data_IF_663381720246
#
_entry.id   IF_663381720246
#
_cell.length_a   1.000
_cell.length_b   1.000
_cell.length_c   1.000
_cell.angle_alpha   90.00
_cell.angle_beta   90.00
_cell.angle_gamma   90.00
#
_symmetry.space_group_name_H-M   'P 1'
#
loop_
_entity.id
_entity.type
_entity.pdbx_description
1 polymer ?
#
# COMPACT_ATOMS: atom_id res chain seq x y z
N UNK A 1 19.53 6.77 -4.45
CA UNK A 1 18.72 6.29 -4.26
C UNK A 1 17.78 7.70 -3.24
N UNK A 2 16.14 7.85 -3.49
CA UNK A 2 15.38 8.64 -3.05
C UNK A 2 15.60 8.43 -1.49
N UNK A 3 15.68 9.27 -0.40
CA UNK A 3 15.43 8.94 0.94
C UNK A 3 14.29 8.92 1.37
N UNK A 4 13.25 9.62 0.89
CA UNK A 4 11.75 9.69 1.07
C UNK A 4 11.46 8.10 0.85
N UNK A 5 11.74 7.39 -0.57
CA UNK A 5 11.38 6.36 -1.41
C UNK A 5 11.80 5.20 -0.32
N UNK A 6 12.77 5.30 -0.15
CA UNK A 6 13.33 3.94 1.27
C UNK A 6 12.26 4.22 2.77
N UNK A 7 11.92 5.42 3.13
CA UNK A 7 11.35 6.06 4.03
C UNK A 7 10.08 5.05 4.00
N UNK A 8 9.21 5.24 3.06
CA UNK A 8 8.17 4.53 2.16
C UNK A 8 8.26 3.20 2.79
N UNK A 9 9.32 2.82 1.82
CA UNK A 9 9.37 1.29 1.84
C UNK A 9 9.17 0.50 2.98
N UNK A 10 10.30 0.95 4.03
CA UNK A 10 10.08 0.63 6.10
C UNK A 10 8.71 0.89 6.25
N UNK A 11 8.01 1.95 6.10
CA UNK A 11 6.88 2.25 6.59
C UNK A 11 5.85 0.95 6.01
N UNK A 12 5.72 0.24 4.84
CA UNK A 12 5.26 -0.81 4.20
C UNK A 12 5.90 -1.70 4.78
N UNK A 13 6.66 -2.31 5.47
CA UNK A 13 7.37 -3.67 5.76
C UNK A 13 6.76 -3.42 7.14
N UNK A 14 6.94 -2.41 7.72
CA UNK A 14 6.57 -2.63 9.01
C UNK A 14 5.15 -2.74 9.33
N UNK A 15 3.61 -1.85 8.52
CA UNK A 15 2.61 -2.43 8.33
C UNK A 15 2.54 -3.61 8.27
N UNK A 16 2.81 -4.01 7.32
CA UNK A 16 2.79 -5.75 7.14
C UNK A 16 3.08 -6.67 8.08
N UNK A 17 3.95 -6.52 8.85
CA UNK A 17 4.54 -7.17 9.74
C UNK A 17 3.53 -7.01 10.97
N UNK A 18 3.32 -5.82 11.25
CA UNK A 18 1.74 -5.67 12.01
C UNK A 18 0.66 -6.12 11.87
N UNK A 19 0.48 -6.17 9.94
CA UNK A 19 -0.73 -6.57 9.73
C UNK A 19 -0.97 -8.47 9.74
N UNK A 20 0.43 -9.10 10.16
CA UNK A 20 0.41 -10.19 10.10
C UNK A 20 0.44 -10.58 11.67
N UNK A 21 0.83 -9.40 12.47
CA UNK A 21 0.16 -9.81 14.04
C UNK A 21 -0.79 -9.87 14.52
N UNK A 22 -1.40 -8.67 14.22
CA UNK A 22 -2.97 -8.00 14.54
C UNK A 22 -3.85 -8.57 13.98
N UNK A 23 -3.55 -8.71 12.47
CA UNK A 23 -4.84 -9.21 11.71
C UNK A 23 -4.83 -10.59 11.13
N UNK A 24 -3.57 -11.33 11.60
CA UNK A 24 -3.11 -12.78 10.86
C UNK A 24 -3.12 -12.86 9.63
N UNK A 25 -3.26 -11.68 8.55
CA UNK A 25 -2.90 -11.20 7.20
C UNK A 25 -1.94 -11.94 7.04
N UNK A 26 -1.61 -12.57 6.25
CA UNK A 26 -0.56 -13.08 5.34
C UNK A 26 0.03 -12.84 4.18
N UNK A 27 0.71 -11.38 3.93
CA UNK A 27 1.03 -10.47 2.80
C UNK A 27 2.00 -11.17 1.87
N UNK A 28 1.77 -12.54 1.86
CA UNK A 28 2.63 -13.41 1.07
C UNK A 28 2.73 -12.96 -0.70
N UNK A 29 1.97 -12.46 -1.28
CA UNK A 29 2.40 -11.91 -2.69
C UNK A 29 2.69 -9.89 -2.37
N UNK A 30 2.29 -9.99 -1.69
CA UNK A 30 2.82 -8.41 -1.67
C UNK A 30 4.78 -8.63 -1.20
N UNK A 31 4.77 -9.29 -0.71
CA UNK A 31 6.32 -9.72 0.23
C UNK A 31 6.92 -9.82 -1.34
N UNK A 32 6.66 -11.14 -1.94
CA UNK A 32 7.36 -11.24 -3.79
C UNK A 32 6.97 -9.78 -4.16
N UNK A 33 6.25 -9.28 -4.50
CA UNK A 33 6.50 -7.73 -5.22
C UNK A 33 7.68 -6.74 -4.57
N UNK A 34 7.49 -6.77 -3.73
CA UNK A 34 8.46 -6.11 -2.14
C UNK A 34 9.74 -6.54 -2.45
N UNK A 35 10.36 -8.49 -2.86
CA UNK A 35 11.46 -7.89 -3.21
C UNK A 35 12.05 -8.23 -4.54
N UNK A 36 10.82 -7.88 -5.33
CA UNK A 36 10.98 -7.89 -6.92
C UNK A 36 11.44 -6.88 -6.97
N UNK A 37 10.22 -5.49 -6.69
CA UNK A 37 10.58 -4.31 -7.06
C UNK A 37 10.44 -3.65 -6.05
N UNK A 38 11.06 -2.02 -5.71
CA UNK A 38 11.33 -1.48 -4.20
C UNK A 38 9.49 -0.94 -3.95
N UNK A 39 9.67 -0.52 -2.62
CA UNK A 39 8.40 0.19 -2.32
C UNK A 39 6.94 1.06 -2.87
N UNK A 40 8.26 1.43 -3.18
CA UNK A 40 7.47 3.08 -4.41
C UNK A 40 6.31 1.94 -5.34
N UNK A 41 7.58 1.22 -6.19
CA UNK A 41 7.03 0.96 -7.71
C UNK A 41 5.74 -0.63 -7.44
N UNK A 42 6.18 -1.34 -6.40
CA UNK A 42 5.22 -2.26 -5.70
C UNK A 42 3.61 -1.17 -5.22
N UNK A 43 3.37 -0.41 -4.50
CA UNK A 43 2.33 0.37 -4.30
C UNK A 43 2.04 0.51 -5.84
N UNK A 44 2.45 1.34 -6.60
CA UNK A 44 2.11 1.82 -8.26
C UNK A 44 1.57 0.75 -8.49
N UNK A 45 2.31 -0.27 -8.77
CA UNK A 45 1.92 -1.70 -9.37
C UNK A 45 0.13 -1.86 -9.24
N UNK A 46 -0.21 -2.09 -7.39
CA UNK A 46 -0.72 -2.81 -6.96
C UNK A 46 -2.06 -1.45 -7.42
N UNK A 47 -2.27 -0.34 -7.04
CA UNK A 47 -2.83 0.74 -7.35
C UNK A 47 -3.35 0.51 -8.90
N UNK A 48 -2.06 0.52 -9.47
CA UNK A 48 -2.41 -0.07 -11.04
C UNK A 48 -3.67 -0.78 -11.41
N UNK A 49 -3.31 -1.94 -10.76
CA UNK A 49 -4.17 -3.05 -11.11
C UNK A 49 -5.88 -3.21 -10.33
N UNK A 50 -5.81 -2.46 -9.54
CA UNK A 50 -6.93 -2.20 -8.92
C UNK A 50 -7.78 -0.85 -9.81
N UNK A 51 -6.96 0.25 -9.99
CA UNK A 51 -7.79 1.28 -11.18
C UNK A 51 -8.38 0.34 -12.14
N UNK A 52 -7.15 -0.74 -12.86
CA UNK A 52 -7.88 -1.35 -14.08
C UNK A 52 -8.83 -2.21 -13.78
N UNK A 53 -8.66 -3.34 -12.80
CA UNK A 53 -9.74 -3.97 -12.80
C UNK A 53 -11.02 -3.87 -11.91
N UNK A 54 -10.98 -2.56 -11.55
CA UNK A 54 -12.28 -1.91 -11.00
C UNK A 54 -12.08 -2.53 -9.17
N UNK A 55 -11.42 -3.46 -9.15
CA UNK A 55 -11.31 -4.11 -7.87
C UNK A 55 -10.35 -3.56 -6.50
N UNK A 56 -10.37 -3.46 -5.22
CA UNK A 56 -9.60 -3.13 -5.01
C UNK A 56 -7.98 -4.40 -4.11
N UNK A 57 -7.12 -4.15 -3.94
CA UNK A 57 -6.23 -5.21 -3.28
C UNK A 57 -6.77 -6.26 -2.39
N UNK A 58 -6.24 -7.33 -2.48
CA UNK A 58 -6.49 -8.09 -1.26
C UNK A 58 -6.11 -7.84 -0.14
N UNK A 59 -4.88 -7.07 0.17
CA UNK A 59 -4.61 -6.61 0.95
C UNK A 59 -5.63 -5.29 1.88
N UNK A 60 -5.63 -4.56 1.04
CA UNK A 60 -7.06 -3.32 1.10
C UNK A 60 -8.35 -4.51 1.64
N UNK A 61 -9.38 -5.32 1.24
CA UNK A 61 -10.01 -5.51 1.53
C UNK A 61 -9.79 -6.38 3.02
N UNK A 62 -8.70 -7.31 3.20
CA UNK A 62 -8.45 -8.14 4.22
C UNK A 62 -8.56 -7.11 5.40
N UNK A 63 -7.57 -5.87 5.09
CA UNK A 63 -7.61 -4.95 5.87
C UNK A 63 -8.78 -4.34 6.82
N UNK A 64 -9.52 -3.72 5.92
CA UNK A 64 -10.82 -3.08 5.67
C UNK A 64 -11.43 -3.89 6.80
N UNK A 65 -11.39 -5.18 6.33
CA UNK A 65 -12.59 -6.38 7.46
C UNK A 65 -12.20 -6.10 8.26
N UNK A 66 -10.86 -6.45 9.07
CA UNK A 66 -10.38 -6.40 10.54
C UNK A 66 -10.47 -4.77 11.24
N UNK A 67 -10.95 -3.81 10.41
CA UNK A 67 -10.65 -2.31 11.00
C UNK A 67 -9.61 -1.67 10.80
N UNK A 68 -8.38 -2.36 10.09
CA UNK A 68 -6.96 -1.80 10.65
C UNK A 68 -6.88 -0.99 9.08
N UNK A 69 -7.87 0.39 8.43
CA UNK A 69 -7.02 0.76 7.42
C UNK A 69 -5.95 1.40 7.29
N UNK A 70 -5.71 1.53 8.36
CA UNK A 70 -4.03 2.73 8.80
C UNK A 70 -2.95 1.51 8.40
N UNK A 71 -3.13 0.28 8.41
CA UNK A 71 -2.10 -0.58 7.70
C UNK A 71 -2.11 -1.00 6.41
N UNK A 72 -2.79 -0.38 5.26
CA UNK A 72 -2.98 -0.40 4.48
C UNK A 72 -1.92 -0.05 3.41
N UNK A 73 -1.46 -0.54 2.37
CA UNK A 73 -0.48 -0.18 1.63
C UNK A 73 -1.09 1.48 0.79
N UNK A 74 -2.23 1.52 0.44
CA UNK A 74 -3.32 2.63 0.12
C UNK A 74 -3.20 4.16 1.37
N UNK A 75 -3.18 3.31 2.40
CA UNK A 75 -3.29 4.84 3.59
C UNK A 75 -1.91 5.72 3.40
N UNK A 76 -0.98 5.19 3.31
CA UNK A 76 0.76 5.65 3.54
C UNK A 76 0.51 6.08 2.13
N UNK A 77 0.06 5.74 0.75
CA UNK A 77 0.02 6.86 -0.39
C UNK A 77 -0.58 7.60 -0.10
N UNK A 78 -1.84 7.80 0.54
CA UNK A 78 -2.86 9.11 0.60
C UNK A 78 -2.05 10.16 1.83
N UNK A 79 -0.91 9.92 2.52
CA UNK A 79 0.22 10.72 3.16
C UNK A 79 0.45 11.91 2.39
N UNK A 80 0.31 12.76 3.15
CA UNK A 80 1.17 14.54 2.45
C UNK A 80 2.16 14.26 2.06
N UNK A 81 3.34 13.75 3.28
CA UNK A 81 5.15 13.56 2.98
C UNK A 81 5.10 12.27 1.82
N UNK A 82 4.65 11.61 1.26
CA UNK A 82 4.49 10.54 0.09
C UNK A 82 4.26 11.18 -1.38
N UNK A 83 3.45 12.55 -1.54
CA UNK A 83 2.38 12.85 -2.20
C UNK A 83 3.32 13.09 -3.67
N UNK A 84 4.72 13.22 -3.54
CA UNK A 84 5.48 13.44 -4.76
C UNK A 84 5.84 12.03 -5.12
N UNK A 85 5.88 11.10 -4.51
CA UNK A 85 6.28 9.20 -5.41
C UNK A 85 5.53 9.30 -5.85
N UNK A 86 4.24 9.60 -6.06
CA UNK A 86 2.90 9.07 -6.92
C UNK A 86 2.02 10.29 -8.10
N UNK A 87 1.66 9.54 -8.50
CA UNK A 87 0.74 10.42 -9.32
C UNK A 87 -0.28 10.91 -8.93
N UNK A 88 -0.99 11.99 -9.25
CA UNK A 88 -2.21 12.24 -8.75
C UNK A 88 -3.00 11.17 -9.17
N UNK A 89 -2.99 10.48 -10.32
CA UNK A 89 -4.16 9.43 -10.74
C UNK A 89 -3.91 8.26 -9.30
N UNK A 90 -2.75 7.86 -8.71
CA UNK A 90 -2.83 6.82 -7.44
C UNK A 90 -3.37 7.59 -6.35
N UNK A 91 -2.94 9.27 -5.99
CA UNK A 91 -3.53 9.56 -4.93
C UNK A 91 -5.07 9.81 -4.74
N UNK A 92 -5.57 9.76 -6.15
CA UNK A 92 -6.96 10.36 -6.14
C UNK A 92 -7.80 8.87 -5.97
N UNK A 93 -7.19 7.78 -6.61
CA UNK A 93 -7.49 6.41 -6.54
C UNK A 93 -8.00 5.87 -5.04
N UNK A 94 -6.62 6.26 -4.25
CA UNK A 94 -6.41 6.07 -2.71
C UNK A 94 -7.36 6.71 -1.85
N UNK A 95 -7.91 8.21 -1.91
CA UNK A 95 -8.48 8.97 -1.64
C UNK A 95 -9.86 8.70 -1.35
N UNK A 96 -10.37 7.71 -3.02
CA UNK A 96 -11.81 7.62 -2.99
C UNK A 96 -11.83 6.75 -2.28
N UNK A 97 -11.32 5.47 -2.27
CA UNK A 97 -11.36 4.55 -1.60
C UNK A 97 -11.29 4.56 0.41
N UNK A 98 -10.32 5.51 0.25
CA UNK A 98 -10.62 5.86 1.85
C UNK A 98 -11.86 6.16 2.44
N UNK A 99 -12.21 6.93 1.64
CA UNK A 99 -13.73 7.54 2.22
C UNK A 99 -13.86 9.07 2.56
#
# INVERSE_FOLDING_TARGET
>A
MDKLARQFEEELKEKMFRAKKECKYNPTRFNQMLSRYCGVETAKRLIDTAIQTGNTSDGFATLLMCGRLDLTVEHSVCKREYACLFSERHISYCKSIMG
#
